data_IF_824847361078
#
_entry.id   IF_824847361078
#
_cell.length_a   1.000
_cell.length_b   1.000
_cell.length_c   1.000
_cell.angle_alpha   90.00
_cell.angle_beta   90.00
_cell.angle_gamma   90.00
#
_symmetry.space_group_name_H-M   'P 1'
#
loop_
_entity.id
_entity.type
_entity.pdbx_description
1 polymer ?
#
# COMPACT_ATOMS: atom_id res chain seq x y z
N UNK A 1 5.25 -2.19 5.89
CA UNK A 1 4.87 -2.77 6.79
C UNK A 1 3.58 -3.50 6.78
N UNK A 2 3.40 -4.85 7.33
CA UNK A 2 2.01 -5.94 6.80
C UNK A 2 1.94 -6.04 8.62
N UNK A 3 1.18 -6.18 8.85
CA UNK A 3 0.67 -7.10 10.20
C UNK A 3 -0.88 -7.81 10.26
N UNK A 4 -0.67 -8.97 10.83
CA UNK A 4 -1.88 -9.61 10.83
C UNK A 4 -2.24 -10.42 12.67
N UNK A 5 -3.37 -10.01 12.65
CA UNK A 5 -3.74 -10.19 14.30
C UNK A 5 -5.32 -11.10 14.44
N UNK A 6 -4.91 -12.40 13.97
CA UNK A 6 -6.26 -13.07 13.95
C UNK A 6 -6.84 -13.23 14.85
N UNK A 7 -8.57 -13.05 15.09
CA UNK A 7 -9.72 -12.76 15.83
C UNK A 7 -9.51 -11.57 16.68
N UNK A 8 -9.13 -10.54 16.51
CA UNK A 8 -9.07 -9.26 17.16
C UNK A 8 -10.35 -8.57 17.04
N UNK A 9 -11.49 -8.59 17.65
CA UNK A 9 -12.88 -8.36 17.57
C UNK A 9 -13.12 -6.61 17.11
N UNK A 10 -11.82 -6.10 17.21
CA UNK A 10 -11.60 -4.87 17.40
C UNK A 10 -10.30 -4.28 16.16
N UNK A 11 -10.48 -4.57 15.35
CA UNK A 11 -9.69 -4.08 14.71
C UNK A 11 -9.12 -2.67 14.32
N UNK A 12 -10.61 -1.73 14.32
CA UNK A 12 -10.37 0.10 14.35
C UNK A 12 -9.18 0.15 15.85
N UNK A 13 -8.84 -0.68 16.98
CA UNK A 13 -8.26 -0.38 17.95
C UNK A 13 -6.86 -0.75 17.19
N UNK A 14 -6.87 -1.98 16.37
CA UNK A 14 -5.20 -2.45 16.48
C UNK A 14 -4.75 -1.42 15.35
N UNK A 15 -5.43 -0.92 14.84
CA UNK A 15 -5.09 0.04 13.23
C UNK A 15 -4.70 1.10 13.98
N UNK A 16 -5.46 1.68 15.01
CA UNK A 16 -5.28 3.04 15.26
C UNK A 16 -3.84 3.01 16.15
N UNK A 17 -3.90 1.78 17.53
CA UNK A 17 -2.80 1.77 17.98
C UNK A 17 -1.50 1.77 17.36
N UNK A 18 -1.45 0.85 16.17
CA UNK A 18 -0.28 0.84 15.00
C UNK A 18 -0.29 2.28 14.36
N UNK A 19 -1.15 2.94 14.14
CA UNK A 19 -0.83 4.50 13.29
C UNK A 19 -0.18 5.39 14.43
N UNK A 20 -0.55 5.13 16.04
CA UNK A 20 0.15 5.77 17.06
C UNK A 20 1.02 5.66 17.21
N UNK A 21 2.01 4.33 17.52
CA UNK A 21 2.76 3.86 17.24
C UNK A 21 3.86 4.69 16.20
N UNK A 22 3.90 4.31 14.45
CA UNK A 22 4.18 5.15 13.76
C UNK A 22 4.43 6.92 13.96
N UNK A 23 3.19 7.21 14.38
CA UNK A 23 3.13 8.95 14.62
C UNK A 23 4.21 9.13 15.80
N UNK A 24 4.53 8.31 16.88
CA UNK A 24 5.66 8.47 17.93
C UNK A 24 6.88 8.17 17.49
N UNK A 25 7.57 7.82 16.74
CA UNK A 25 8.61 7.59 15.88
C UNK A 25 8.81 8.47 15.34
N UNK A 26 7.44 9.26 15.02
CA UNK A 26 7.78 10.52 13.56
C UNK A 26 7.91 9.93 12.75
N UNK A 27 7.04 9.15 11.98
CA UNK A 27 6.93 8.38 10.70
C UNK A 27 5.56 8.72 10.13
N UNK A 28 6.02 9.19 9.03
CA UNK A 28 4.66 10.10 8.00
C UNK A 28 4.26 8.55 6.98
N UNK A 29 2.62 8.36 7.47
CA UNK A 29 2.31 7.12 7.26
C UNK A 29 1.13 8.20 5.56
N UNK A 30 1.49 7.27 4.22
CA UNK A 30 0.84 7.95 3.09
C UNK A 30 -0.51 7.04 2.85
N UNK A 31 -0.65 5.98 3.52
CA UNK A 31 -1.51 4.50 3.09
C UNK A 31 -1.79 3.91 4.15
N UNK A 32 -2.63 3.26 4.12
CA UNK A 32 -3.17 1.81 5.47
C UNK A 32 -3.86 0.96 4.71
N UNK A 33 -4.32 0.54 3.53
CA UNK A 33 -4.87 -0.58 3.64
C UNK A 33 -5.68 -1.57 4.37
N UNK A 34 -6.41 -2.14 4.97
CA UNK A 34 -6.98 -2.80 5.98
C UNK A 34 -7.29 -4.07 5.62
N UNK A 35 -7.90 -4.52 5.92
CA UNK A 35 -9.13 -5.84 6.00
C UNK A 35 -9.71 -6.02 6.95
N UNK A 36 -10.06 -7.84 7.26
CA UNK A 36 -11.09 -7.71 9.13
C UNK A 36 -9.78 -8.13 9.99
N UNK A 37 -8.39 -8.85 9.73
CA UNK A 37 -7.40 -9.32 10.44
C UNK A 37 -6.52 -8.69 10.24
N UNK A 38 -6.14 -7.66 8.90
CA UNK A 38 -4.77 -7.21 8.48
C UNK A 38 -4.98 -5.97 8.91
N UNK A 39 -3.22 -4.78 8.40
CA UNK A 39 -3.32 -3.94 8.01
C UNK A 39 -1.82 -3.92 7.38
N UNK A 40 -2.02 -2.93 6.23
CA UNK A 40 -0.61 -2.94 5.50
C UNK A 40 -0.41 -1.18 5.53
N UNK A 41 0.72 -0.60 6.28
CA UNK A 41 1.22 0.76 6.57
C UNK A 41 2.15 1.07 5.64
N UNK A 42 2.21 1.94 4.93
CA UNK A 42 3.05 2.59 3.69
C UNK A 42 3.47 3.17 4.04
N UNK A 43 4.46 3.51 4.16
CA UNK A 43 5.93 4.89 4.49
C UNK A 43 6.93 4.89 3.89
N UNK A 44 7.79 5.98 3.86
CA UNK A 44 9.19 6.04 3.40
C UNK A 44 9.97 5.21 3.98
N UNK A 45 10.68 4.23 3.02
CA UNK A 45 11.66 3.45 3.50
C UNK A 45 12.79 3.99 4.23
N UNK A 46 13.24 5.35 3.74
CA UNK A 46 14.08 6.15 4.97
C UNK A 46 14.14 6.60 5.85
N UNK A 47 12.75 6.78 5.92
CA UNK A 47 11.81 7.21 7.53
C UNK A 47 12.33 5.80 8.66
N UNK A 48 12.84 4.67 8.48
CA UNK A 48 12.97 3.68 9.31
C UNK A 48 14.24 3.50 9.25
N UNK A 49 15.06 3.89 8.84
CA UNK A 49 16.34 4.40 9.19
C UNK A 49 16.57 4.60 10.77
N UNK A 50 17.25 3.42 11.24
CA UNK A 50 17.77 3.72 12.68
C UNK A 50 16.68 3.99 13.87
N UNK A 51 15.34 4.12 13.62
CA UNK A 51 14.45 2.83 14.33
C UNK A 51 13.54 1.88 14.15
N UNK A 52 13.36 1.27 12.84
CA UNK A 52 13.22 0.09 12.73
C UNK A 52 12.77 -0.95 13.67
N UNK A 53 14.09 -1.37 14.52
CA UNK A 53 14.26 -2.26 15.37
C UNK A 53 13.52 -2.02 16.53
N UNK A 54 13.26 -0.63 16.96
CA UNK A 54 12.54 -0.17 18.09
C UNK A 54 10.98 0.19 17.82
N UNK A 55 10.87 -0.01 16.72
CA UNK A 55 9.35 -0.21 15.94
C UNK A 55 9.02 -1.21 16.26
N UNK A 56 9.24 -2.04 15.65
CA UNK A 56 9.30 -3.95 15.72
C UNK A 56 9.30 -4.35 16.97
N UNK A 57 10.27 -4.19 18.08
CA UNK A 57 10.00 -3.98 19.83
C UNK A 57 8.74 -3.64 19.55
N UNK A 58 8.54 -2.57 19.82
CA UNK A 58 7.29 -1.78 20.45
C UNK A 58 5.98 -2.26 20.07
N UNK A 59 5.73 -2.73 18.69
CA UNK A 59 4.70 -3.70 17.95
C UNK A 59 4.84 -4.71 18.92
N UNK A 60 5.00 -5.21 18.52
CA UNK A 60 5.39 -7.17 19.11
C UNK A 60 5.10 -7.00 20.88
N UNK A 61 5.54 -6.19 21.48
CA UNK A 61 5.20 -5.71 23.10
C UNK A 61 4.21 -5.21 22.78
N UNK A 62 3.43 -4.27 22.73
CA UNK A 62 1.89 -3.71 22.84
C UNK A 62 0.67 -4.52 21.96
N UNK A 63 0.94 -4.94 20.73
CA UNK A 63 0.20 -5.16 20.30
C UNK A 63 0.38 -7.33 19.56
N UNK A 64 1.00 -7.63 20.03
CA UNK A 64 1.55 -8.92 19.76
C UNK A 64 0.41 -9.26 18.14
N UNK A 65 1.18 -9.13 17.02
CA UNK A 65 0.54 -9.40 16.45
C UNK A 65 0.89 -11.07 15.95
N UNK A 66 -0.24 -11.43 15.17
CA UNK A 66 0.60 -13.22 14.79
C UNK A 66 1.25 -13.16 13.51
N UNK A 67 1.48 -12.29 12.79
CA UNK A 67 2.10 -11.97 11.80
C UNK A 67 2.77 -10.73 11.47
N UNK A 68 4.15 -10.06 11.50
CA UNK A 68 4.84 -8.72 11.13
C UNK A 68 5.47 -8.88 10.00
N UNK A 69 5.82 -7.95 8.58
CA UNK A 69 6.74 -8.48 8.12
C UNK A 69 6.44 -6.92 7.57
N UNK A 70 7.90 -6.25 6.76
CA UNK A 70 8.18 -5.11 5.77
C UNK A 70 8.55 -5.88 4.83
N UNK A 71 7.68 -4.79 3.84
CA UNK A 71 8.13 -4.94 2.58
C UNK A 71 9.50 -3.92 1.87
N UNK A 72 10.17 -4.10 1.27
CA UNK A 72 10.67 -2.97 1.20
C UNK A 72 10.93 -2.83 -0.75
N UNK A 73 11.15 -1.45 -0.30
CA UNK A 73 11.37 -1.62 -2.57
C UNK A 73 10.10 -1.48 -3.20
N UNK A 74 9.25 -1.09 -2.72
CA UNK A 74 8.28 -0.76 -2.92
C UNK A 74 7.97 0.49 -4.37
N UNK A 75 7.32 0.79 -4.76
CA UNK A 75 6.45 1.56 -5.79
C UNK A 75 5.16 1.73 -5.88
N UNK A 76 4.54 2.96 -5.45
CA UNK A 76 3.31 3.53 -5.53
C UNK A 76 2.98 4.47 -6.96
N UNK A 77 2.30 3.24 -8.17
CA UNK A 77 1.49 4.49 -8.86
C UNK A 77 0.62 4.68 -8.74
N UNK A 78 0.06 5.87 -9.20
CA UNK A 78 -1.34 6.26 -8.48
C UNK A 78 -1.74 7.46 -10.17
N UNK A 79 -2.42 6.38 -10.89
CA UNK A 79 -3.38 7.15 -11.82
C UNK A 79 -4.08 8.24 -11.67
N UNK A 80 -4.30 8.56 -11.75
CA UNK A 80 -5.07 10.00 -11.57
C UNK A 80 -6.03 10.74 -12.60
N UNK A 81 -7.45 10.89 -12.53
CA UNK A 81 -8.40 11.29 -13.46
C UNK A 81 -9.50 11.63 -13.27
N UNK A 82 -10.06 12.59 -13.59
CA UNK A 82 -11.56 12.42 -13.13
C UNK A 82 -12.56 11.61 -13.93
N UNK A 83 -12.28 11.65 -15.06
CA UNK A 83 -12.90 10.67 -16.12
C UNK A 83 -12.89 9.23 -16.00
N UNK A 84 -12.55 9.27 -14.95
CA UNK A 84 -12.04 7.31 -14.37
C UNK A 84 -13.33 7.14 -13.58
N UNK A 85 -14.58 7.73 -13.23
CA UNK A 85 -15.07 7.97 -11.78
C UNK A 85 -16.55 7.08 -13.24
N UNK A 86 -16.32 8.04 -14.62
CA UNK A 86 -17.43 7.49 -15.44
C UNK A 86 -17.07 6.72 -16.53
N UNK A 87 -15.76 5.95 -16.50
CA UNK A 87 -15.60 4.83 -17.25
C UNK A 87 -14.72 3.62 -16.75
N UNK A 88 -16.23 2.31 -16.68
CA UNK A 88 -16.24 1.67 -16.51
C UNK A 88 -14.78 0.81 -17.05
N UNK A 89 -13.64 0.12 -16.12
CA UNK A 89 -12.95 -1.08 -16.72
C UNK A 89 -11.21 -0.62 -17.13
N UNK A 90 -11.35 1.22 -15.95
CA UNK A 90 -10.13 1.42 -16.46
C UNK A 90 -9.16 1.01 -15.15
N UNK A 91 -9.26 0.23 -13.97
CA UNK A 91 -8.63 -0.63 -13.60
C UNK A 91 -8.29 -2.09 -14.39
N UNK A 92 -8.92 -2.37 -14.92
CA UNK A 92 -9.04 -3.75 -15.74
C UNK A 92 -8.10 -3.54 -16.50
N UNK A 93 -7.93 -2.48 -17.17
CA UNK A 93 -6.92 -1.92 -18.41
C UNK A 93 -5.89 -1.59 -17.81
N UNK A 94 -5.66 -1.14 -16.92
CA UNK A 94 -4.55 -0.95 -15.69
C UNK A 94 -3.69 -2.38 -15.81
N UNK A 95 -4.68 -2.98 -14.86
CA UNK A 95 -4.04 -4.69 -14.57
C UNK A 95 -3.44 -5.33 -15.75
N UNK A 96 -4.40 -5.55 -16.80
CA UNK A 96 -3.63 -5.83 -18.38
C UNK A 96 -2.58 -5.43 -18.71
N UNK A 97 -2.10 -3.83 -18.57
CA UNK A 97 -0.60 -3.35 -19.01
C UNK A 97 -0.22 -4.05 -18.27
N UNK A 98 0.05 -4.25 -16.83
CA UNK A 98 0.68 -4.72 -15.93
C UNK A 98 1.25 -6.23 -16.34
N UNK A 99 0.05 -7.05 -16.51
CA UNK A 99 0.11 -8.21 -16.96
C UNK A 99 0.85 -8.69 -18.51
N UNK A 100 0.70 -7.82 -18.96
CA UNK A 100 1.59 -8.05 -20.67
C UNK A 100 3.03 -7.52 -20.43
N UNK A 101 3.01 -6.71 -19.55
CA UNK A 101 4.93 -6.57 -18.98
C UNK A 101 5.35 -6.84 -17.93
N UNK A 102 4.50 -8.04 -17.49
CA UNK A 102 4.99 -9.33 -16.53
C UNK A 102 5.31 -8.57 -15.40
N UNK A 103 4.46 -7.99 -14.62
CA UNK A 103 5.09 -6.65 -13.50
C UNK A 103 3.48 -7.60 -12.50
N UNK A 104 4.02 -7.82 -11.37
CA UNK A 104 2.96 -7.89 -10.63
C UNK A 104 2.86 -6.79 -9.81
N UNK A 105 1.36 -6.78 -9.27
CA UNK A 105 0.69 -6.19 -8.62
C UNK A 105 1.10 -6.45 -7.49
N UNK A 106 1.17 -5.74 -6.40
CA UNK A 106 1.36 -6.41 -4.73
C UNK A 106 0.33 -5.78 -3.86
N UNK A 107 -0.16 -4.54 -4.19
CA UNK A 107 -1.15 -3.45 -3.24
C UNK A 107 -2.14 -2.99 -4.56
N UNK A 108 -3.48 -3.11 -4.49
CA UNK A 108 -4.63 -2.23 -5.49
C UNK A 108 -4.97 -2.06 -4.65
N UNK A 109 -5.58 -0.59 -4.34
CA UNK A 109 -6.68 0.42 -3.78
C UNK A 109 -7.15 1.30 -4.53
N UNK A 110 -8.86 1.20 -4.23
CA UNK A 110 -9.37 2.78 -4.55
C UNK A 110 -10.52 3.21 -3.93
N UNK A 111 -10.52 4.20 -3.28
CA UNK A 111 -11.65 4.56 -3.27
C UNK A 111 -12.55 5.23 -3.71
N UNK A 112 -13.68 5.68 -2.87
CA UNK A 112 -15.14 5.47 -3.36
C UNK A 112 -15.31 6.57 -3.88
N UNK A 113 -14.12 7.84 -4.13
CA UNK A 113 -14.21 8.96 -4.82
C UNK A 113 -14.36 8.36 -6.33
N UNK A 114 -13.82 7.08 -7.16
CA UNK A 114 -13.24 6.62 -8.30
C UNK A 114 -11.99 7.56 -8.92
N UNK A 115 -11.55 8.64 -8.31
CA UNK A 115 -10.75 10.04 -9.25
C UNK A 115 -9.58 9.00 -9.73
N UNK A 116 -8.85 8.28 -8.36
CA UNK A 116 -7.42 7.49 -8.64
C UNK A 116 -7.57 6.23 -7.92
N UNK A 117 -6.91 5.70 -8.49
CA UNK A 117 -6.38 4.25 -7.78
C UNK A 117 -4.89 4.30 -7.37
N UNK A 118 -4.43 3.23 -6.77
CA UNK A 118 -3.26 2.62 -6.16
C UNK A 118 -2.55 1.55 -6.36
N UNK A 119 -1.74 1.67 -7.31
CA UNK A 119 -0.45 0.10 -7.05
C UNK A 119 0.63 0.04 -6.95
N UNK A 120 0.70 -0.52 -6.08
CA UNK A 120 1.85 -1.21 -5.30
C UNK A 120 2.64 -2.31 -6.63
N UNK A 121 3.86 -2.13 -6.59
CA UNK A 121 4.49 -2.78 -7.48
C UNK A 121 6.23 -2.79 -6.76
N UNK A 122 7.06 -3.96 -7.40
CA UNK A 122 8.35 -3.67 -7.45
C UNK A 122 9.22 -2.61 -7.65
N UNK A 123 9.91 -1.82 -7.18
CA UNK A 123 10.44 -0.45 -7.26
C UNK A 123 11.28 -0.42 -8.78
N UNK A 124 12.14 -2.04 -8.95
CA UNK A 124 12.65 -1.74 -10.24
C UNK A 124 12.19 -2.36 -11.40
N UNK A 125 10.46 -2.33 -11.22
CA UNK A 125 9.60 -2.41 -12.37
C UNK A 125 8.99 -0.58 -12.62
N UNK A 126 8.95 0.68 -11.75
CA UNK A 126 8.25 1.53 -11.79
C UNK A 126 8.47 2.23 -13.09
N UNK A 127 9.71 2.54 -13.78
CA UNK A 127 9.81 2.83 -14.86
C UNK A 127 8.87 2.46 -16.41
N UNK A 128 9.07 0.96 -16.35
CA UNK A 128 8.60 0.10 -16.92
C UNK A 128 6.54 0.03 -16.99
N UNK A 129 6.62 0.07 -15.55
CA UNK A 129 4.61 0.15 -15.34
C UNK A 129 4.66 1.42 -15.50
N UNK A 130 5.24 2.65 -15.29
CA UNK A 130 4.44 4.16 -15.88
C UNK A 130 4.09 4.17 -17.28
N UNK A 131 5.21 3.36 -17.61
CA UNK A 131 5.16 3.50 -19.39
C UNK A 131 4.11 2.65 -19.92
N UNK A 132 3.53 1.32 -19.20
CA UNK A 132 2.72 0.61 -20.04
C UNK A 132 1.51 1.37 -19.65
N UNK A 133 1.24 2.24 -18.36
CA UNK A 133 0.59 2.92 -17.78
C UNK A 133 -0.26 3.80 -18.71
N UNK A 134 0.84 4.46 -18.73
CA UNK A 134 0.62 5.43 -19.84
C UNK A 134 0.28 5.17 -21.58
N UNK A 135 1.00 4.29 -21.80
CA UNK A 135 0.82 3.75 -23.63
C UNK A 135 -0.71 3.57 -23.16
N UNK A 136 -1.34 2.82 -21.98
CA UNK A 136 -3.09 2.03 -22.12
C UNK A 136 -3.64 3.04 -21.56
N UNK A 137 -3.39 3.91 -21.05
CA UNK A 137 -4.68 4.45 -19.99
C UNK A 137 -4.68 6.31 -20.50
N UNK A 138 -3.55 6.92 -21.24
CA UNK A 138 -3.15 8.34 -21.94
C UNK A 138 -3.47 8.14 -23.29
N UNK A 139 -2.49 7.43 -23.97
CA UNK A 139 -2.57 7.19 -25.45
C UNK A 139 -3.00 5.71 -25.79
N UNK A 140 -4.10 5.41 -26.10
CA UNK A 140 -4.88 4.55 -25.89
C UNK A 140 -4.88 4.09 -27.53
#
# INVERSE_FOLDING_TARGET
LYLEKDGSQEIIGFVNRVLNIMKDYGIETYHYPTDRDDVAVIMNQEDLIGCEDDITETIKKELDPDNMEFFYNLSIISPVGIGMRYDPGVIAEAALAMKNNNINIEIIDQGPAQISFHLGIQGYYADNALNALYDKLIQP
#
